data_IF_862287501890
#
_entry.id   IF_862287501890
#
_cell.length_a   1.000
_cell.length_b   1.000
_cell.length_c   1.000
_cell.angle_alpha   90.00
_cell.angle_beta   90.00
_cell.angle_gamma   90.00
#
_symmetry.space_group_name_H-M   'P 1'
#
loop_
_entity.id
_entity.type
_entity.pdbx_description
1 polymer ?
#
# COMPACT_ATOMS: atom_id res chain seq x y z
N UNK A 1 -5.17 11.12 -10.46
CA UNK A 1 -4.89 10.26 -8.80
C UNK A 1 -3.92 9.49 -9.84
N UNK A 2 -2.15 9.64 -9.32
CA UNK A 2 -1.13 8.91 -9.99
C UNK A 2 -1.21 7.54 -9.65
N UNK A 3 -1.58 6.97 -11.29
CA UNK A 3 -0.87 5.51 -11.25
C UNK A 3 0.54 4.86 -10.77
N UNK A 4 0.11 3.30 -10.52
CA UNK A 4 0.59 2.64 -10.07
C UNK A 4 2.43 3.03 -10.11
N UNK A 5 3.01 3.48 -9.16
CA UNK A 5 4.20 3.99 -9.23
C UNK A 5 5.95 3.03 -8.79
N UNK A 6 6.49 2.47 -9.99
CA UNK A 6 7.37 1.83 -9.47
C UNK A 6 8.72 2.46 -9.85
N UNK A 7 9.37 2.75 -8.70
CA UNK A 7 10.67 3.43 -8.39
C UNK A 7 11.66 2.09 -8.64
N UNK A 8 12.93 1.86 -9.64
CA UNK A 8 13.97 1.66 -9.81
C UNK A 8 14.63 2.41 -9.36
N UNK A 9 15.31 2.20 -8.43
CA UNK A 9 16.91 2.75 -7.94
C UNK A 9 16.11 3.55 -7.05
N UNK A 10 15.49 3.91 -5.79
CA UNK A 10 15.63 4.75 -4.89
C UNK A 10 16.12 6.08 -4.58
N UNK A 11 17.73 5.61 -4.65
CA UNK A 11 18.62 6.36 -5.05
C UNK A 11 19.00 7.71 -5.83
N UNK A 12 18.20 7.49 -6.66
CA UNK A 12 18.04 8.19 -8.10
C UNK A 12 16.85 9.21 -8.26
N UNK A 13 15.72 8.51 -7.33
CA UNK A 13 14.24 9.32 -7.45
C UNK A 13 14.25 10.37 -6.43
N UNK A 14 13.89 11.60 -6.63
CA UNK A 14 13.98 12.82 -6.11
C UNK A 14 12.52 12.62 -4.86
N UNK A 15 11.88 11.82 -4.80
CA UNK A 15 10.39 11.90 -4.22
C UNK A 15 10.73 10.81 -2.93
N UNK A 16 11.95 10.59 -2.78
CA UNK A 16 12.51 8.93 -2.00
C UNK A 16 13.01 10.02 -0.63
N UNK A 17 12.20 9.70 0.11
CA UNK A 17 12.23 10.15 1.35
C UNK A 17 13.54 9.59 2.51
N UNK A 18 14.76 9.46 2.47
CA UNK A 18 15.91 8.75 3.24
C UNK A 18 15.92 8.34 4.81
N UNK A 19 14.76 9.61 5.48
CA UNK A 19 15.16 10.04 6.16
C UNK A 19 14.63 8.89 7.22
N UNK A 20 13.35 7.59 7.26
CA UNK A 20 12.84 6.55 7.23
C UNK A 20 14.02 5.49 7.22
N UNK A 21 14.69 5.32 5.91
CA UNK A 21 15.90 4.23 6.22
C UNK A 21 16.74 5.05 6.90
N UNK A 22 17.53 6.07 7.43
CA UNK A 22 18.23 6.59 8.13
C UNK A 22 17.85 6.49 9.90
N UNK A 23 16.13 6.11 9.93
CA UNK A 23 15.88 6.18 11.62
C UNK A 23 15.82 4.79 11.64
N UNK A 24 15.45 4.20 10.66
CA UNK A 24 15.33 2.78 10.94
C UNK A 24 16.47 1.70 11.12
N UNK A 25 17.26 1.88 10.56
CA UNK A 25 19.55 1.47 9.69
C UNK A 25 18.42 0.64 8.74
N UNK A 26 17.34 1.04 7.90
CA UNK A 26 17.17 -0.33 6.69
C UNK A 26 17.14 0.55 5.67
N UNK A 27 18.25 0.38 4.75
CA UNK A 27 18.29 0.91 3.27
C UNK A 27 17.22 -0.09 2.22
N UNK A 28 16.68 1.06 1.52
CA UNK A 28 15.96 0.65 0.64
C UNK A 28 16.43 0.61 -1.05
N UNK A 29 16.58 0.09 -1.64
CA UNK A 29 16.80 0.18 -3.29
C UNK A 29 16.15 0.09 -3.79
N UNK A 30 14.70 -0.47 -4.11
CA UNK A 30 13.89 -0.63 -4.84
C UNK A 30 12.15 -0.70 -4.41
N UNK A 31 11.70 0.14 -4.48
CA UNK A 31 9.86 0.30 -4.08
C UNK A 31 8.96 0.21 -5.42
N UNK A 32 8.10 -0.23 -5.16
CA UNK A 32 6.51 -0.42 -5.31
C UNK A 32 5.79 -0.21 -4.82
N UNK A 33 5.06 0.92 -5.42
CA UNK A 33 3.63 1.59 -4.73
C UNK A 33 2.51 1.49 -5.50
N UNK A 34 1.19 0.50 -4.99
CA UNK A 34 0.25 0.51 -5.32
C UNK A 34 -0.52 1.08 -4.61
N UNK A 35 -1.89 1.45 -5.14
CA UNK A 35 -3.28 1.73 -4.61
C UNK A 35 -3.84 0.55 -3.94
N UNK A 36 -4.63 0.82 -2.96
CA UNK A 36 -5.36 -0.65 -2.87
C UNK A 36 -6.73 0.10 -3.08
N UNK A 37 -7.77 -0.63 -3.35
CA UNK A 37 -9.26 0.19 -3.94
C UNK A 37 -10.10 -0.80 -3.63
N UNK A 38 -11.29 -0.11 -3.25
CA UNK A 38 -12.58 -0.56 -2.71
C UNK A 38 -13.35 -1.26 -4.09
N UNK A 39 -14.32 -1.98 -4.10
CA UNK A 39 -15.19 -2.28 -4.88
C UNK A 39 -15.71 -1.20 -6.19
N UNK A 40 -15.68 0.08 -5.71
CA UNK A 40 -16.06 0.51 -6.19
C UNK A 40 -15.06 1.62 -7.05
N UNK A 41 -14.17 1.41 -7.01
CA UNK A 41 -12.62 1.78 -7.36
C UNK A 41 -12.02 2.43 -6.67
N UNK A 42 -12.22 3.03 -5.15
CA UNK A 42 -11.70 4.77 -4.92
C UNK A 42 -10.81 3.54 -4.05
N UNK A 43 -9.84 4.60 -4.16
CA UNK A 43 -8.48 4.62 -3.20
C UNK A 43 -8.82 4.89 -1.74
N UNK A 44 -8.24 3.48 -1.10
CA UNK A 44 -8.74 3.39 0.57
C UNK A 44 -7.91 3.44 1.47
N UNK A 45 -6.51 3.16 0.55
CA UNK A 45 -5.22 2.98 0.88
C UNK A 45 -3.94 2.68 -0.10
N UNK A 46 -2.87 2.48 0.37
CA UNK A 46 -1.78 2.51 -0.30
C UNK A 46 -0.80 1.35 -0.09
N UNK A 47 -0.46 0.55 -0.65
CA UNK A 47 0.71 -0.63 -0.30
C UNK A 47 1.74 -0.35 -0.80
N UNK A 48 3.58 -0.75 0.21
CA UNK A 48 4.34 -0.18 -0.88
C UNK A 48 4.98 -1.60 -0.15
N UNK A 49 5.78 -1.99 -0.90
CA UNK A 49 6.60 -3.00 -1.37
C UNK A 49 7.96 -2.89 -1.54
N UNK A 50 9.09 -3.09 -0.10
CA UNK A 50 10.41 -2.84 -0.60
C UNK A 50 11.74 -3.59 -0.58
N UNK A 51 12.47 -3.65 -1.66
CA UNK A 51 13.73 -4.25 -1.54
C UNK A 51 13.07 -6.17 -2.05
N UNK A 52 13.26 -6.24 -3.21
CA UNK A 52 12.96 -7.79 -4.03
C UNK A 52 13.84 -8.80 -3.13
N UNK A 53 13.72 -9.90 -2.25
CA UNK A 53 14.97 -10.23 -1.85
C UNK A 53 15.34 -11.06 -2.99
N UNK A 54 14.72 -11.93 -4.04
CA UNK A 54 15.27 -12.56 -4.55
C UNK A 54 15.81 -12.19 -6.44
N UNK A 55 16.67 -12.76 -6.98
CA UNK A 55 16.95 -12.54 -8.68
C UNK A 55 17.60 -10.74 -8.36
N UNK A 56 17.43 -10.26 -9.10
CA UNK A 56 17.65 -8.69 -9.61
C UNK A 56 17.58 -7.61 -9.05
N UNK A 57 17.15 -8.30 -7.67
CA UNK A 57 16.13 -7.07 -6.69
C UNK A 57 15.22 -5.73 -7.68
N UNK A 58 15.42 -6.04 -8.81
CA UNK A 58 14.04 -5.27 -9.33
C UNK A 58 12.88 -6.20 -9.55
N UNK A 59 11.23 -5.07 -9.18
CA UNK A 59 10.38 -5.81 -9.37
C UNK A 59 9.61 -5.95 -11.06
N UNK A 60 9.59 -7.33 -11.31
CA UNK A 60 9.04 -7.68 -12.60
C UNK A 60 7.53 -7.19 -12.96
N UNK A 61 7.30 -7.07 -13.96
CA UNK A 61 5.71 -6.59 -14.53
C UNK A 61 5.09 -8.14 -13.50
N UNK A 62 5.54 -9.66 -13.52
CA UNK A 62 5.14 -10.49 -13.05
C UNK A 62 4.67 -10.45 -11.57
N UNK A 63 5.94 -9.89 -10.77
CA UNK A 63 5.66 -9.69 -9.09
C UNK A 63 4.74 -8.25 -9.21
N UNK A 64 4.59 -7.27 -10.38
CA UNK A 64 3.45 -6.13 -10.30
C UNK A 64 2.35 -6.50 -10.69
N UNK A 65 1.74 -7.75 -11.32
CA UNK A 65 0.79 -8.23 -11.39
C UNK A 65 0.17 -9.62 -10.09
N UNK A 66 1.18 -9.85 -9.45
CA UNK A 66 0.82 -10.82 -8.28
C UNK A 66 0.31 -9.57 -6.77
N UNK A 67 1.21 -8.72 -7.19
CA UNK A 67 0.74 -7.54 -6.06
C UNK A 67 -0.21 -6.99 -6.51
N UNK A 68 -0.49 -6.57 -7.33
CA UNK A 68 -2.01 -6.10 -7.51
C UNK A 68 -3.19 -6.89 -7.43
N UNK A 69 -3.25 -8.39 -7.65
CA UNK A 69 -3.82 -9.74 -6.83
C UNK A 69 -4.31 -9.42 -5.61
N UNK A 70 -2.93 -8.97 -4.76
CA UNK A 70 -2.94 -9.17 -3.51
C UNK A 70 -3.90 -8.13 -3.08
N UNK A 71 -3.49 -6.73 -3.91
CA UNK A 71 -4.45 -5.40 -3.27
C UNK A 71 -5.95 -6.03 -3.16
N UNK A 72 -6.25 -6.67 -4.65
CA UNK A 72 -7.71 -6.76 -4.57
C UNK A 72 -8.47 -7.30 -3.19
N UNK A 73 -7.89 -8.10 -2.62
CA UNK A 73 -8.18 -8.82 -1.81
C UNK A 73 -7.50 -7.78 -0.28
N UNK A 74 -6.54 -7.21 -0.65
CA UNK A 74 -6.86 -6.73 1.05
C UNK A 74 -7.74 -5.12 0.99
N UNK A 75 -8.01 -4.68 -0.62
CA UNK A 75 -9.60 -4.02 -0.27
C UNK A 75 -10.79 -4.39 -0.08
N UNK A 76 -10.52 -5.52 -0.23
CA UNK A 76 -12.05 -6.11 0.78
C UNK A 76 -11.62 -5.91 2.05
N UNK A 77 -11.13 -6.52 2.95
CA UNK A 77 -10.80 -6.50 3.74
C UNK A 77 -10.82 -5.19 4.36
N UNK A 78 -10.02 -4.33 3.92
CA UNK A 78 -9.99 -2.75 4.37
C UNK A 78 -11.58 -2.36 4.59
N UNK A 79 -11.90 -2.49 3.18
CA UNK A 79 -13.62 -1.65 3.47
C UNK A 79 -14.26 -2.68 4.45
N UNK A 80 -14.32 -4.23 4.39
CA UNK A 80 -14.91 -4.53 5.78
C UNK A 80 -14.62 -4.11 7.00
N UNK A 81 -13.43 -3.85 7.18
CA UNK A 81 -13.24 -3.79 8.83
C UNK A 81 -13.74 -2.07 8.75
N UNK A 82 -13.97 -1.14 7.92
CA UNK A 82 -13.87 0.45 7.89
C UNK A 82 -15.54 0.01 8.38
N UNK A 83 -16.43 -0.60 7.49
CA UNK A 83 -17.77 -0.73 7.31
C UNK A 83 -18.03 -1.58 8.79
N UNK A 84 -17.66 -2.44 9.26
CA UNK A 84 -17.53 -3.18 10.75
C UNK A 84 -17.18 -1.60 11.97
N UNK A 85 -16.41 -0.99 12.00
CA UNK A 85 -15.72 0.00 12.41
C UNK A 85 -17.20 0.98 12.41
N UNK A 86 -17.70 1.71 11.43
CA UNK A 86 -18.50 2.53 11.58
C UNK A 86 -20.03 1.77 11.99
N UNK A 87 -20.35 0.94 11.69
CA UNK A 87 -21.40 0.11 12.63
C UNK A 87 -21.51 0.17 14.11
N UNK A 88 -20.15 0.24 14.65
CA UNK A 88 -19.75 0.14 16.19
C UNK A 88 -19.75 1.37 16.58
N UNK A 89 -19.22 2.42 15.80
CA UNK A 89 -19.43 4.00 16.16
C UNK A 89 -21.37 4.54 16.20
N UNK A 90 -22.06 4.10 14.74
CA UNK A 90 -23.28 4.44 15.03
C UNK A 90 -23.80 4.15 16.28
N UNK A 91 -23.79 2.59 16.94
CA UNK A 91 -24.56 1.82 17.85
C UNK A 91 -24.16 2.93 18.85
N UNK A 92 -22.86 2.78 19.26
CA UNK A 92 -22.55 3.83 20.35
C UNK A 92 -22.62 5.12 20.29
N UNK A 93 -23.50 5.62 19.21
CA UNK A 93 -23.95 7.33 19.12
C UNK A 93 -25.48 6.91 20.10
N UNK A 94 -25.85 5.96 19.00
CA UNK A 94 -27.21 6.08 19.29
C UNK A 94 -27.65 5.33 21.29
N UNK A 95 -26.48 4.67 21.70
CA UNK A 95 -27.32 4.59 23.19
C UNK A 95 -26.80 5.56 24.01
N UNK A 96 -26.33 6.67 23.59
CA UNK A 96 -26.25 8.05 24.30
C UNK A 96 -27.33 9.12 24.33
N UNK A 97 -27.93 9.03 23.82
CA UNK A 97 -29.31 9.63 23.29
C UNK A 97 -30.84 8.84 24.40
#
# INVERSE_FOLDING_TARGET
>A
MKVAQFIKFVAQDPRFNKEVDIQTGYRTHSICCMPILNKDNVVIGVAQIINKKTGTHEFTHKDLNVFRNYLTFCGIGLSNAQLFELSIQEFKKNQVN
#
